data_IF_209123711150
#
_entry.id   IF_209123711150
#
_cell.length_a   1.000
_cell.length_b   1.000
_cell.length_c   1.000
_cell.angle_alpha   90.00
_cell.angle_beta   90.00
_cell.angle_gamma   90.00
#
_symmetry.space_group_name_H-M   'P 1'
#
loop_
_entity.id
_entity.type
_entity.pdbx_description
1 polymer ?
#
# COMPACT_ATOMS: atom_id res chain seq x y z
N UNK A 1 14.83 15.04 -2.40
CA UNK A 1 14.03 13.89 -1.40
C UNK A 1 14.83 12.79 -1.37
N UNK A 2 15.23 12.30 -0.27
CA UNK A 2 16.15 11.44 0.06
C UNK A 2 15.56 9.72 0.02
N UNK A 3 16.50 9.12 -1.08
CA UNK A 3 15.78 8.20 -0.57
C UNK A 3 16.23 7.16 0.23
N UNK A 4 15.38 6.02 0.68
CA UNK A 4 15.72 5.08 1.75
C UNK A 4 16.52 4.24 0.90
N UNK A 5 17.90 4.12 1.65
CA UNK A 5 19.07 3.26 1.60
C UNK A 5 18.84 1.74 1.69
N UNK A 6 18.72 2.09 3.14
CA UNK A 6 18.64 0.87 3.60
C UNK A 6 17.25 0.67 4.49
N UNK A 7 17.10 -0.67 4.47
CA UNK A 7 15.48 -1.43 5.39
C UNK A 7 16.18 -2.64 6.37
N UNK A 8 15.83 -1.95 8.10
CA UNK A 8 16.11 -2.93 8.77
C UNK A 8 14.58 -3.38 9.33
N UNK A 9 13.93 -4.32 9.77
CA UNK A 9 12.62 -5.17 9.88
C UNK A 9 12.92 -5.52 11.28
N UNK A 10 12.27 -5.74 12.47
CA UNK A 10 12.41 -6.41 13.77
C UNK A 10 11.16 -6.86 13.75
N UNK A 11 10.66 -8.38 14.55
CA UNK A 11 9.07 -8.16 15.15
C UNK A 11 8.23 -8.10 14.20
N UNK A 12 8.28 -8.19 12.71
CA UNK A 12 7.07 -7.64 12.01
C UNK A 12 6.79 -8.98 11.24
N UNK A 13 5.26 -9.47 11.57
CA UNK A 13 5.06 -10.76 10.44
C UNK A 13 5.91 -12.09 10.26
N UNK A 14 6.68 -12.39 9.54
CA UNK A 14 7.77 -13.18 9.09
C UNK A 14 9.08 -12.66 9.42
N UNK A 15 9.09 -11.56 9.80
CA UNK A 15 10.48 -10.74 9.88
C UNK A 15 10.88 -10.87 11.27
N UNK A 16 11.33 -11.61 11.65
CA UNK A 16 12.27 -11.73 13.44
C UNK A 16 13.06 -10.75 13.70
N UNK A 17 14.33 -10.51 12.21
CA UNK A 17 15.04 -9.49 12.34
C UNK A 17 15.95 -9.59 10.84
N UNK A 18 15.46 -8.80 10.20
CA UNK A 18 15.76 -8.71 8.53
C UNK A 18 16.49 -6.92 8.31
N UNK A 19 17.78 -7.22 7.79
CA UNK A 19 18.41 -5.78 6.82
C UNK A 19 18.53 -6.08 5.50
N UNK A 20 18.06 -5.43 4.47
CA UNK A 20 17.98 -4.87 3.46
C UNK A 20 19.40 -3.82 3.58
N UNK A 21 20.86 -4.14 3.13
CA UNK A 21 21.67 -2.98 3.32
C UNK A 21 21.81 -2.32 1.98
N UNK A 22 20.88 -2.74 1.05
CA UNK A 22 20.96 -1.74 -0.01
C UNK A 22 20.18 -1.73 -0.98
N UNK A 23 19.28 -0.87 -1.15
CA UNK A 23 17.69 -0.33 -1.80
C UNK A 23 18.52 0.91 -2.79
N UNK A 24 17.89 0.66 -4.23
CA UNK A 24 18.57 1.27 -5.23
C UNK A 24 16.80 1.94 -5.53
N UNK A 25 16.80 3.05 -6.75
CA UNK A 25 15.49 3.75 -7.17
C UNK A 25 14.44 2.52 -7.59
N UNK A 26 14.99 1.65 -8.18
CA UNK A 26 14.16 0.18 -8.85
C UNK A 26 14.89 -0.89 -7.94
N UNK A 27 13.53 -1.72 -7.11
CA UNK A 27 13.83 -2.75 -6.79
C UNK A 27 12.99 -4.04 -6.55
N UNK A 28 13.30 -4.98 -7.19
CA UNK A 28 12.39 -5.92 -7.52
C UNK A 28 12.14 -7.18 -6.36
N UNK A 29 11.41 -7.37 -5.83
CA UNK A 29 11.00 -8.02 -4.86
C UNK A 29 10.70 -9.32 -5.59
N UNK A 30 11.65 -10.39 -5.57
CA UNK A 30 10.63 -11.91 -5.94
C UNK A 30 10.79 -13.18 -4.92
N UNK A 31 10.03 -14.49 -5.43
CA UNK A 31 10.32 -15.10 -4.43
C UNK A 31 8.72 -15.84 -4.60
N UNK A 32 9.17 -17.09 -3.56
CA UNK A 32 7.99 -18.24 -3.64
C UNK A 32 6.69 -17.32 -3.04
N UNK A 33 5.47 -17.99 -2.84
CA UNK A 33 4.32 -17.51 -2.22
C UNK A 33 4.70 -18.11 -0.45
N UNK A 34 3.90 -16.93 0.15
CA UNK A 34 4.32 -16.97 1.49
C UNK A 34 5.83 -16.35 2.09
N UNK A 35 6.46 -15.84 0.78
CA UNK A 35 7.97 -15.52 1.61
C UNK A 35 8.14 -14.35 2.20
N UNK A 36 6.78 -13.67 2.46
CA UNK A 36 7.36 -12.27 3.15
C UNK A 36 7.18 -11.17 1.49
N UNK A 37 6.76 -11.33 0.73
CA UNK A 37 7.15 -10.09 0.19
C UNK A 37 5.53 -9.03 -0.26
N UNK A 38 4.82 -9.52 0.44
CA UNK A 38 3.85 -8.26 0.93
C UNK A 38 4.49 -7.66 1.72
N UNK A 39 4.52 -8.56 3.27
CA UNK A 39 5.46 -8.03 4.38
C UNK A 39 6.15 -7.00 4.41
N UNK A 40 6.96 -7.39 3.58
CA UNK A 40 8.23 -6.31 3.21
C UNK A 40 7.53 -5.17 2.03
N UNK A 41 6.93 -5.41 1.51
CA UNK A 41 5.92 -3.70 1.04
C UNK A 41 5.31 -3.10 2.20
N UNK A 42 4.38 -3.77 3.13
CA UNK A 42 3.72 -3.31 3.90
C UNK A 42 4.55 -2.80 5.05
N UNK A 43 5.68 -3.31 5.58
CA UNK A 43 6.69 -2.36 6.16
C UNK A 43 7.36 -1.13 5.80
N UNK A 44 7.06 -0.98 4.50
CA UNK A 44 7.71 0.42 3.62
C UNK A 44 7.14 1.38 3.75
N UNK A 45 5.24 0.74 3.33
CA UNK A 45 4.26 1.54 4.02
C UNK A 45 3.98 2.41 5.09
N UNK A 46 4.22 1.19 6.52
CA UNK A 46 3.96 1.75 7.54
C UNK A 46 5.09 2.81 8.16
N UNK A 47 6.74 2.35 7.53
CA UNK A 47 7.81 3.64 7.56
C UNK A 47 7.34 4.50 6.69
N UNK A 48 6.59 5.05 5.69
CA UNK A 48 6.13 6.26 5.28
C UNK A 48 4.58 6.28 5.84
N UNK A 49 3.99 6.30 6.64
CA UNK A 49 3.00 6.46 7.09
C UNK A 49 2.75 7.20 8.34
N UNK A 50 3.88 7.59 9.03
CA UNK A 50 4.24 8.37 10.26
C UNK A 50 3.34 9.56 10.41
N UNK A 51 2.75 10.14 11.01
CA UNK A 51 2.55 10.04 12.03
C UNK A 51 1.11 8.63 12.08
N UNK A 52 0.12 8.59 11.22
CA UNK A 52 -0.68 7.52 11.05
C UNK A 52 -0.68 6.52 11.38
N UNK A 53 0.07 5.52 12.03
CA UNK A 53 0.96 4.16 11.98
C UNK A 53 -0.72 3.19 12.63
N UNK A 54 -1.38 3.51 13.49
CA UNK A 54 -2.76 2.91 13.60
C UNK A 54 -3.50 2.53 12.79
N UNK A 55 -4.10 3.69 11.68
CA UNK A 55 -4.72 3.98 10.63
C UNK A 55 -4.18 2.65 9.73
N UNK A 56 -3.09 3.02 9.38
CA UNK A 56 -2.46 2.30 8.34
C UNK A 56 -2.07 0.36 8.10
N UNK A 57 -1.98 0.05 9.73
CA UNK A 57 -1.82 -1.07 10.87
C UNK A 57 -3.61 -1.71 10.36
N UNK A 58 -4.35 -0.96 10.49
CA UNK A 58 -5.94 -1.44 10.35
C UNK A 58 -6.01 -1.14 8.97
N UNK A 59 -5.64 -0.68 8.23
CA UNK A 59 -5.60 -0.89 6.98
C UNK A 59 -5.04 -2.17 6.25
N UNK A 60 -4.11 -2.54 6.46
CA UNK A 60 -3.33 -3.66 6.25
C UNK A 60 -4.04 -5.05 6.26
N UNK A 61 -4.43 -4.81 7.87
CA UNK A 61 -5.26 -5.80 8.64
C UNK A 61 -6.25 -5.96 7.67
N UNK A 62 -7.44 -5.09 7.72
CA UNK A 62 -8.93 -4.94 6.83
C UNK A 62 -8.46 -5.46 5.01
N UNK A 63 -7.43 -5.44 4.78
CA UNK A 63 -7.19 -5.61 3.20
C UNK A 63 -7.11 -7.32 3.04
N UNK A 64 -6.44 -7.65 4.31
CA UNK A 64 -5.70 -9.16 4.21
C UNK A 64 -7.19 -10.14 5.00
N UNK A 65 -8.07 -9.32 5.25
CA UNK A 65 -8.91 -9.89 6.01
C UNK A 65 -8.94 -10.68 7.17
N UNK A 66 -7.93 -9.81 8.30
CA UNK A 66 -7.63 -10.11 9.59
C UNK A 66 -8.40 -9.60 10.59
N UNK A 67 -8.68 -8.43 10.16
CA UNK A 67 -9.87 -7.38 11.32
C UNK A 67 -10.91 -7.71 10.91
N UNK A 68 -10.86 -8.42 12.37
CA UNK A 68 -12.59 -9.29 12.97
C UNK A 68 -12.95 -7.88 13.41
N UNK A 69 -12.59 -7.19 14.63
CA UNK A 69 -13.20 -6.63 15.85
C UNK A 69 -11.81 -5.94 16.14
N UNK A 70 -11.56 -4.54 16.94
CA UNK A 70 -11.07 -3.63 17.12
C UNK A 70 -10.53 -3.91 18.43
N UNK A 71 -11.26 -5.07 19.45
CA UNK A 71 -11.36 -5.09 20.65
C UNK A 71 -10.30 -6.88 20.40
N UNK A 72 -10.12 -7.67 19.14
CA UNK A 72 -9.72 -9.19 19.32
C UNK A 72 -8.20 -8.96 19.18
N UNK A 73 -7.31 -9.65 19.79
CA UNK A 73 -6.43 -9.94 20.15
C UNK A 73 -5.60 -10.56 19.23
N UNK A 74 -6.66 -11.54 18.37
CA UNK A 74 -6.04 -12.00 17.62
C UNK A 74 -5.77 -11.39 16.31
N UNK A 75 -6.79 -10.52 16.09
CA UNK A 75 -6.47 -9.36 14.84
C UNK A 75 -5.11 -8.69 14.84
N UNK A 76 -4.25 -8.51 15.97
CA UNK A 76 -3.72 -7.85 15.65
C UNK A 76 -1.91 -8.85 16.55
N UNK A 77 -2.17 -10.14 16.28
CA UNK A 77 -1.09 -11.09 16.47
C UNK A 77 -0.48 -11.36 15.17
N UNK A 78 -1.07 -11.76 14.20
CA UNK A 78 -0.70 -11.84 13.09
C UNK A 78 0.10 -10.53 12.47
N UNK A 79 0.16 -9.07 13.02
CA UNK A 79 0.93 -8.24 12.64
C UNK A 79 2.76 -8.73 13.37
N UNK A 80 2.93 -9.37 14.27
CA UNK A 80 3.90 -9.57 15.21
C UNK A 80 4.75 -10.83 14.40
N UNK A 81 6.08 -11.11 14.93
CA UNK A 81 6.77 -12.07 14.38
C UNK A 81 6.80 -13.25 15.23
N UNK A 82 5.71 -14.43 14.74
CA UNK A 82 5.48 -15.73 15.24
C UNK A 82 3.98 -15.80 15.94
N UNK A 83 3.65 -14.59 15.37
CA UNK A 83 2.00 -14.03 15.79
C UNK A 83 2.04 -14.14 17.76
N UNK A 84 3.55 -13.42 18.09
CA UNK A 84 3.36 -13.97 19.46
C UNK A 84 3.53 -12.13 20.23
N UNK A 85 2.20 -12.01 20.72
CA UNK A 85 1.72 -10.92 20.93
C UNK A 85 1.64 -10.72 22.49
N UNK A 86 2.28 -10.36 23.56
CA UNK A 86 2.08 -10.07 24.87
C UNK A 86 0.88 -9.25 25.55
N UNK A 87 0.31 -9.50 26.38
CA UNK A 87 -0.77 -8.67 26.82
C UNK A 87 -0.31 -7.75 27.79
N UNK A 88 0.57 -8.87 28.66
CA UNK A 88 1.50 -7.92 29.93
C UNK A 88 2.65 -7.10 29.74
N UNK A 89 2.78 -7.25 28.61
CA UNK A 89 4.55 -6.72 28.15
C UNK A 89 4.06 -5.23 27.00
N UNK A 90 4.93 -4.54 26.85
CA UNK A 90 5.07 -3.44 25.57
C UNK A 90 6.04 -4.56 24.00
N UNK A 91 5.08 -5.15 23.55
CA UNK A 91 5.96 -5.34 22.33
C UNK A 91 5.67 -4.58 21.29
N UNK A 92 7.11 -4.66 20.56
CA UNK A 92 7.45 -3.50 19.76
C UNK A 92 7.85 -4.48 18.15
N UNK A 93 7.50 -3.54 17.19
CA UNK A 93 7.87 -3.71 15.47
C UNK A 93 8.99 -2.51 15.54
N UNK A 94 10.27 -2.41 15.04
CA UNK A 94 10.61 -2.16 14.23
C UNK A 94 11.28 -1.81 13.00
N UNK A 95 11.21 -0.76 12.43
CA UNK A 95 11.10 -0.18 11.32
C UNK A 95 12.35 0.84 10.77
N UNK A 96 13.59 0.45 10.62
CA UNK A 96 14.57 1.44 10.80
C UNK A 96 14.78 2.00 11.99
N UNK A 97 14.69 3.64 12.08
CA UNK A 97 14.62 3.84 13.56
C UNK A 97 12.92 4.32 13.74
N UNK A 98 12.15 3.98 13.25
CA UNK A 98 10.76 3.56 13.38
C UNK A 98 10.17 2.70 14.82
N UNK A 99 9.93 2.57 15.73
CA UNK A 99 9.58 2.27 17.00
C UNK A 99 7.86 2.15 17.23
N UNK A 100 7.21 0.89 17.04
CA UNK A 100 5.88 1.10 16.99
C UNK A 100 5.44 0.38 18.27
N UNK A 101 4.95 1.09 19.51
CA UNK A 101 4.78 -0.13 20.82
C UNK A 101 3.24 -0.69 20.36
N UNK A 102 2.95 -1.89 20.68
CA UNK A 102 1.75 -2.00 21.08
C UNK A 102 1.70 -2.05 22.60
N UNK A 103 -0.06 -1.81 23.10
CA UNK A 103 -0.02 -1.96 23.99
C UNK A 103 -1.33 -2.36 24.34
N UNK A 104 -2.17 -2.73 25.42
CA UNK A 104 -3.67 -3.89 25.70
C UNK A 104 -3.81 -2.96 26.85
N UNK A 105 -4.89 -1.79 26.64
CA UNK A 105 -5.98 -0.90 28.17
C UNK A 105 -6.57 -2.50 28.08
N UNK A 106 -6.73 -2.80 29.75
CA UNK A 106 -7.63 -3.72 30.36
C UNK A 106 -8.62 -2.74 30.78
N UNK A 107 -8.57 -1.76 31.12
CA UNK A 107 -10.03 -1.20 31.71
C UNK A 107 -10.64 -0.89 30.25
N UNK A 108 -10.31 -0.51 29.00
CA UNK A 108 -11.17 0.19 28.16
C UNK A 108 -11.40 -1.06 26.71
N UNK A 109 -10.60 -2.22 27.18
CA UNK A 109 -10.14 -3.59 25.99
C UNK A 109 -10.16 -3.11 24.95
N UNK A 110 -9.33 -1.98 24.22
CA UNK A 110 -8.63 -1.82 22.75
C UNK A 110 -7.37 -1.93 23.01
N UNK A 111 -6.86 -1.83 21.89
CA UNK A 111 -5.53 -2.03 21.43
C UNK A 111 -4.81 -0.39 20.70
N UNK A 112 -3.87 -0.32 21.71
CA UNK A 112 -3.48 1.02 21.20
C UNK A 112 -2.02 0.77 20.72
N UNK A 113 -1.36 1.70 19.31
CA UNK A 113 -0.68 1.35 18.56
C UNK A 113 0.16 2.63 19.03
N UNK A 114 1.33 3.15 18.67
CA UNK A 114 2.08 3.99 19.33
C UNK A 114 3.34 3.85 18.47
N UNK A 115 3.74 5.36 17.77
CA UNK A 115 5.06 5.50 16.91
C UNK A 115 6.04 6.13 17.74
N UNK A 116 7.05 6.30 17.91
CA UNK A 116 8.41 6.64 18.19
C UNK A 116 8.92 7.00 17.18
N UNK A 117 9.37 7.80 16.97
CA UNK A 117 10.81 8.15 15.81
C UNK A 117 11.34 8.86 16.49
N UNK A 118 12.79 8.59 16.59
CA UNK A 118 14.24 9.03 16.80
C UNK A 118 13.91 11.18 16.61
N UNK A 119 14.09 11.88 17.73
CA UNK A 119 13.67 12.67 17.69
C UNK A 119 14.88 13.97 16.71
N UNK A 120 15.97 13.17 16.38
CA UNK A 120 17.04 14.32 15.34
C UNK A 120 16.22 15.15 14.43
N UNK A 121 15.25 14.43 14.00
CA UNK A 121 14.57 14.46 12.53
C UNK A 121 13.23 15.73 12.62
N UNK A 122 12.98 15.74 13.82
CA UNK A 122 11.66 16.60 14.03
C UNK A 122 11.65 18.08 14.45
N UNK A 123 12.63 18.43 13.66
CA UNK A 123 12.69 20.29 14.19
C UNK A 123 11.45 20.85 12.86
N UNK A 124 11.18 19.98 12.31
CA UNK A 124 10.45 20.63 10.71
C UNK A 124 9.23 20.33 10.72
N UNK A 125 8.39 19.72 11.34
CA UNK A 125 7.18 19.21 10.86
C UNK A 125 6.34 19.69 11.80
N UNK A 126 5.68 21.02 11.86
CA UNK A 126 4.24 20.96 12.01
C UNK A 126 3.11 20.28 11.38
N UNK A 127 3.19 18.79 11.78
CA UNK A 127 2.22 18.22 10.57
C UNK A 127 1.19 17.98 11.00
N UNK A 128 -0.11 18.57 11.00
CA UNK A 128 -1.56 17.83 11.42
C UNK A 128 -2.07 16.71 10.77
N UNK A 129 -2.63 15.90 11.54
CA UNK A 129 -2.84 14.69 11.35
C UNK A 129 -3.10 13.82 10.09
N UNK A 130 -3.60 14.49 9.23
CA UNK A 130 -4.24 13.47 8.29
C UNK A 130 -3.74 13.92 6.73
N UNK A 131 -2.05 14.43 6.73
CA UNK A 131 -1.56 14.71 5.58
C UNK A 131 -0.65 13.47 5.00
N UNK A 132 -1.21 12.52 4.02
CA UNK A 132 0.12 11.65 3.57
C UNK A 132 1.51 12.26 3.47
N UNK A 133 2.26 11.35 3.62
CA UNK A 133 3.45 11.76 3.45
C UNK A 133 3.63 12.22 2.26
N UNK A 134 4.24 13.30 1.50
CA UNK A 134 4.29 13.82 0.62
C UNK A 134 5.40 12.40 -0.28
N UNK A 135 4.64 11.81 -1.57
CA UNK A 135 5.63 11.10 -2.33
C UNK A 135 5.59 9.86 -2.67
N UNK A 136 5.12 9.14 -1.34
CA UNK A 136 4.43 7.54 -1.52
C UNK A 136 3.37 7.09 -1.75
N UNK A 137 3.21 6.95 -3.06
CA UNK A 137 2.32 5.56 -3.30
C UNK A 137 2.46 4.10 -2.94
N UNK A 138 0.99 3.35 -2.33
CA UNK A 138 1.10 2.35 -2.68
C UNK A 138 0.10 1.80 -2.93
N UNK A 139 0.20 0.74 -4.06
CA UNK A 139 -0.42 0.23 -4.91
C UNK A 139 -1.02 -1.05 -4.36
N UNK A 140 -1.85 -1.72 -3.99
CA UNK A 140 -2.11 -3.57 -3.72
C UNK A 140 -2.18 -3.85 -5.14
N UNK A 141 -2.05 -5.37 -4.98
CA UNK A 141 -2.26 -6.34 -5.62
C UNK A 141 -3.71 -6.17 -6.13
N UNK A 142 -4.96 -6.04 -5.41
CA UNK A 142 -5.87 -5.79 -5.67
C UNK A 142 -6.66 -4.44 -5.12
N UNK A 143 -6.77 -3.61 -6.40
CA UNK A 143 -6.98 -2.09 -6.51
C UNK A 143 -8.21 -2.33 -6.27
N UNK A 144 -9.32 -2.07 -5.64
CA UNK A 144 -10.75 -2.01 -5.62
C UNK A 144 -11.34 -1.14 -6.98
N UNK A 145 -12.22 -1.47 -7.83
CA UNK A 145 -12.18 -0.84 -9.11
C UNK A 145 -13.76 0.09 -8.84
N UNK A 146 -14.33 -0.03 -7.36
CA UNK A 146 -15.35 1.17 -6.90
C UNK A 146 -15.37 2.57 -7.38
N UNK A 147 -13.86 3.22 -7.43
CA UNK A 147 -13.88 4.21 -7.81
C UNK A 147 -13.24 4.87 -9.39
N UNK A 148 -13.65 3.62 -9.99
CA UNK A 148 -12.89 3.93 -11.69
C UNK A 148 -13.28 4.88 -12.44
N UNK A 149 -14.70 4.94 -11.96
CA UNK A 149 -15.59 6.11 -12.87
C UNK A 149 -15.61 7.45 -12.50
N UNK A 150 -15.11 7.94 -11.06
CA UNK A 150 -14.98 9.00 -10.42
C UNK A 150 -13.24 9.44 -11.03
N UNK A 151 -12.48 8.77 -10.87
CA UNK A 151 -11.06 8.94 -11.65
C UNK A 151 -10.99 9.22 -13.18
N UNK A 152 -11.97 8.15 -13.57
CA UNK A 152 -11.70 8.21 -15.22
C UNK A 152 -12.64 9.82 -15.87
N UNK A 153 -13.63 10.30 -14.86
CA UNK A 153 -14.42 11.50 -15.16
C UNK A 153 -13.64 12.53 -14.39
N UNK A 154 -12.51 12.67 -13.75
CA UNK A 154 -11.58 13.44 -13.55
C UNK A 154 -10.79 13.88 -14.50
N UNK A 155 -10.01 12.78 -15.40
CA UNK A 155 -8.81 12.87 -16.76
C UNK A 155 -9.61 12.75 -17.89
N UNK A 156 -11.00 12.64 -17.81
CA UNK A 156 -11.56 12.07 -19.03
C UNK A 156 -11.73 14.06 -19.89
N UNK A 157 -11.53 13.53 -21.28
CA UNK A 157 -11.20 15.42 -21.79
C UNK A 157 -9.97 16.13 -21.59
N UNK A 158 -9.16 15.57 -20.84
CA UNK A 158 -7.48 16.28 -20.37
C UNK A 158 -6.56 15.36 -21.29
N UNK A 159 -5.60 16.45 -21.02
CA UNK A 159 -4.34 15.65 -21.93
C UNK A 159 -3.77 14.40 -21.08
N UNK A 160 -4.40 14.11 -19.80
CA UNK A 160 -4.00 12.62 -18.96
C UNK A 160 -5.04 11.59 -19.21
N UNK A 161 -5.73 11.69 -20.60
CA UNK A 161 -6.55 10.54 -21.19
C UNK A 161 -5.41 9.43 -22.01
N UNK A 162 -4.98 10.50 -22.65
CA UNK A 162 -3.90 10.25 -23.72
C UNK A 162 -2.89 9.57 -22.69
N UNK A 163 -2.41 10.17 -21.91
CA UNK A 163 -0.98 9.19 -21.16
C UNK A 163 -1.63 8.26 -20.40
N UNK A 164 -2.90 7.80 -20.12
CA UNK A 164 -3.83 6.53 -19.88
C UNK A 164 -3.53 5.28 -20.85
N UNK A 165 -3.88 6.19 -21.73
CA UNK A 165 -3.84 4.80 -23.82
C UNK A 165 -2.13 5.07 -23.71
N UNK A 166 -1.46 5.10 -23.66
CA UNK A 166 0.02 5.27 -24.03
C UNK A 166 0.45 4.29 -23.04
N UNK A 167 0.26 4.56 -21.94
CA UNK A 167 0.94 3.12 -20.82
C UNK A 167 0.28 2.18 -20.99
N UNK A 168 -1.09 1.85 -21.25
CA UNK A 168 -1.75 0.86 -21.61
C UNK A 168 -1.08 0.09 -22.99
N UNK A 169 -0.47 0.97 -23.65
CA UNK A 169 -0.34 0.65 -25.41
C UNK A 169 1.55 -0.04 -25.12
N UNK A 170 1.96 0.18 -24.03
CA UNK A 170 3.14 -0.54 -23.62
C UNK A 170 3.00 -1.77 -23.31
N UNK A 171 1.62 -2.20 -22.76
CA UNK A 171 1.64 -4.07 -23.07
C UNK A 171 1.00 -4.19 -23.57
N UNK A 172 -0.29 -3.90 -24.56
CA UNK A 172 -1.21 -4.32 -25.77
C UNK A 172 -1.10 -2.90 -26.31
N UNK A 173 -0.23 -2.58 -27.52
CA UNK A 173 -0.01 -1.73 -28.88
C UNK A 173 -1.23 -1.70 -29.45
N UNK A 174 -2.26 -2.47 -29.26
CA UNK A 174 -3.48 -2.18 -30.75
C UNK A 174 -4.27 -1.47 -29.69
N UNK A 175 -4.61 -1.27 -28.49
CA UNK A 175 -5.23 -0.43 -27.58
C UNK A 175 -5.36 0.99 -28.42
N UNK A 176 -6.42 1.59 -28.57
CA UNK A 176 -6.80 2.83 -29.50
C UNK A 176 -7.47 3.75 -28.65
N UNK A 177 -8.18 3.44 -27.86
CA UNK A 177 -9.00 4.42 -26.95
C UNK A 177 -9.56 3.41 -25.67
N UNK A 178 -9.99 3.82 -25.01
CA UNK A 178 -10.38 3.38 -23.53
C UNK A 178 -11.41 4.65 -22.95
N UNK A 179 -12.45 4.09 -22.66
CA UNK A 179 -13.43 4.37 -21.75
C UNK A 179 -13.76 3.72 -20.73
N UNK A 180 -14.07 3.92 -19.00
CA UNK A 180 -14.58 4.06 -17.73
C UNK A 180 -16.19 4.01 -18.06
N UNK A 181 -16.90 2.85 -17.37
CA UNK A 181 -18.41 3.18 -17.33
C UNK A 181 -18.94 2.05 -15.90
N UNK A 182 -19.55 2.34 -15.12
CA UNK A 182 -19.92 1.63 -13.82
C UNK A 182 -18.80 0.97 -13.29
N UNK A 183 -17.88 1.60 -12.75
CA UNK A 183 -16.17 1.37 -12.66
C UNK A 183 -15.31 -0.26 -13.72
N UNK A 184 -16.04 -0.14 -14.65
CA UNK A 184 -15.73 -1.01 -15.50
C UNK A 184 -14.99 -0.25 -16.51
N UNK A 185 -13.71 -0.99 -17.35
CA UNK A 185 -13.10 -0.57 -18.21
C UNK A 185 -12.89 -1.42 -19.36
N UNK A 186 -13.45 -0.81 -20.47
CA UNK A 186 -13.08 -0.68 -22.02
C UNK A 186 -12.03 -0.25 -22.98
N UNK A 187 -12.24 -1.34 -23.86
CA UNK A 187 -10.87 -0.59 -24.79
C UNK A 187 -11.61 -1.26 -26.43
N UNK A 188 -11.38 0.14 -27.12
CA UNK A 188 -11.25 -0.24 -28.34
C UNK A 188 -9.93 -0.58 -29.10
N UNK A 189 -9.84 -1.50 -29.65
CA UNK A 189 -9.12 -2.12 -30.14
C UNK A 189 -8.37 -1.53 -31.71
N UNK A 190 -6.99 -1.12 -32.13
CA UNK A 190 -7.13 -0.43 -33.80
C UNK A 190 -7.32 -1.71 -35.07
N UNK A 191 -7.40 -2.61 -34.56
CA UNK A 191 -7.82 -3.80 -35.79
C UNK A 191 -9.63 -4.61 -35.38
N UNK A 192 -10.47 -4.13 -34.57
CA UNK A 192 -11.23 -4.46 -33.97
C UNK A 192 -12.79 -3.61 -33.86
N UNK A 193 -14.22 -2.82 -34.37
CA UNK A 193 -14.54 -2.09 -34.04
C UNK A 193 -15.36 -2.63 -32.81
N UNK A 194 -15.12 -3.82 -32.28
CA UNK A 194 -15.79 -3.73 -30.95
C UNK A 194 -15.08 -3.70 -29.98
N UNK A 195 -16.15 -2.85 -29.18
CA UNK A 195 -15.01 -2.77 -27.36
C UNK A 195 -15.02 -4.04 -27.05
N UNK A 196 -13.85 -3.98 -25.85
CA UNK A 196 -13.53 -5.70 -24.99
C UNK A 196 -13.16 -5.11 -23.62
N UNK A 197 -13.63 -5.43 -22.54
CA UNK A 197 -13.48 -5.07 -21.49
C UNK A 197 -11.98 -5.48 -20.82
N UNK A 198 -11.01 -4.25 -20.40
CA UNK A 198 -9.59 -4.42 -20.24
C UNK A 198 -9.79 -5.48 -19.36
N UNK A 199 -10.10 -5.95 -18.80
CA UNK A 199 -10.14 -7.20 -17.49
C UNK A 199 -9.88 -8.45 -18.51
N UNK A 200 -10.42 -8.77 -19.77
CA UNK A 200 -10.40 -9.91 -20.91
C UNK A 200 -8.59 -10.03 -20.93
N UNK A 201 -7.99 -9.25 -20.51
CA UNK A 201 -6.59 -8.89 -21.54
C UNK A 201 -5.99 -9.55 -19.69
N UNK A 202 -6.36 -9.33 -18.90
CA UNK A 202 -5.27 -9.75 -17.65
C UNK A 202 -5.72 -8.53 -16.72
N UNK A 203 -5.41 -9.43 -15.47
CA UNK A 203 -5.37 -8.57 -14.07
C UNK A 203 -4.51 -7.55 -14.32
N UNK A 204 -3.07 -8.06 -15.01
CA UNK A 204 -2.43 -6.77 -15.26
C UNK A 204 -2.58 -5.65 -15.54
N UNK A 205 -3.27 -5.34 -16.85
CA UNK A 205 -3.51 -3.77 -17.61
C UNK A 205 -4.12 -3.51 -17.03
N UNK A 206 -5.46 -3.89 -16.14
CA UNK A 206 -6.24 -3.04 -14.81
C UNK A 206 -5.53 -2.74 -13.91
N UNK A 207 -4.74 -3.54 -13.59
CA UNK A 207 -4.00 -2.93 -12.56
C UNK A 207 -2.57 -1.41 -12.79
N UNK A 208 -2.48 -1.91 -14.10
CA UNK A 208 -1.66 -0.73 -14.50
C UNK A 208 -2.68 0.96 -14.62
N UNK A 209 -3.66 0.77 -15.35
CA UNK A 209 -4.33 1.70 -15.82
C UNK A 209 -4.59 2.24 -14.20
N UNK A 210 -5.14 1.65 -12.91
CA UNK A 210 -5.85 1.96 -12.12
C UNK A 210 -4.67 2.52 -11.00
N UNK A 211 -3.28 2.11 -11.43
CA UNK A 211 -1.61 2.58 -10.52
C UNK A 211 -1.47 4.18 -11.57
N UNK A 212 -2.20 4.45 -12.70
CA UNK A 212 -2.11 5.04 -13.29
C UNK A 212 -2.84 6.53 -12.62
N UNK A 213 -4.16 6.12 -12.12
CA UNK A 213 -5.04 6.85 -11.75
C UNK A 213 -4.53 7.39 -10.72
N UNK A 214 -3.85 6.76 -9.76
CA UNK A 214 -3.36 7.19 -8.23
C UNK A 214 -2.59 8.20 -8.56
N UNK A 215 -1.26 8.52 -9.54
CA UNK A 215 0.02 9.18 -9.82
C UNK A 215 -0.92 10.71 -9.90
N UNK A 216 -2.20 10.65 -11.54
CA UNK A 216 -2.70 11.55 -11.91
C UNK A 216 -3.34 12.64 -10.63
N UNK A 217 -4.31 12.14 -9.55
CA UNK A 217 -4.92 12.57 -8.20
C UNK A 217 -3.68 12.86 -7.37
#
# INVERSE_FOLDING_TARGET
MDLLKTLHIQNYRLFKDVTIEKLGQVNLNAGKNNSGKTALLEALRIRASSPNVSSVLNNIQLLRGELVRTSDVQSYQSLFFNRQLSLDKLDIIKINNFEITHSFSKSNSFHLFQCKMDILNRLSANISAEEPIDGVIYVPFSIDSQHNTQFWESISLTPSENDVVQILQLIEPRIRQIRVENDKAKVLLNDNPQPFFLKSFGDGLNTVMQTHFKFIN
#
